data_IF_892078888122
#
_entry.id   IF_892078888122
#
_cell.length_a   1.000
_cell.length_b   1.000
_cell.length_c   1.000
_cell.angle_alpha   90.00
_cell.angle_beta   90.00
_cell.angle_gamma   90.00
#
_symmetry.space_group_name_H-M   'P 1'
#
loop_
_entity.id
_entity.type
_entity.pdbx_description
1 polymer ?
#
# COMPACT_ATOMS: atom_id res chain seq x y z
N UNK A 1 -26.56 -25.74 36.25
CA UNK A 1 -27.16 -24.80 35.52
C UNK A 1 -26.17 -24.27 34.93
N UNK A 2 -25.99 -23.83 33.84
CA UNK A 2 -25.10 -22.97 33.04
C UNK A 2 -25.72 -21.83 33.80
N UNK A 3 -24.38 -21.16 34.47
CA UNK A 3 -24.51 -19.41 34.84
C UNK A 3 -24.12 -18.10 33.87
N UNK A 4 -24.85 -17.25 34.32
CA UNK A 4 -25.26 -16.01 33.50
C UNK A 4 -23.17 -15.78 32.83
N UNK A 5 -22.66 -16.34 34.00
CA UNK A 5 -20.93 -15.97 33.56
C UNK A 5 -20.55 -17.10 32.41
N UNK A 6 -20.89 -18.33 32.67
CA UNK A 6 -20.06 -19.23 31.25
C UNK A 6 -20.61 -18.99 30.09
N UNK A 7 -22.04 -18.18 29.82
CA UNK A 7 -22.81 -17.46 28.20
C UNK A 7 -21.93 -16.47 28.46
N UNK A 8 -21.41 -15.74 29.19
CA UNK A 8 -20.65 -14.44 29.02
C UNK A 8 -19.06 -14.39 28.37
N UNK A 9 -19.38 -15.60 29.05
CA UNK A 9 -17.32 -16.11 28.53
C UNK A 9 -16.84 -16.95 27.43
N UNK A 10 -18.23 -17.54 27.08
CA UNK A 10 -18.01 -18.12 25.51
C UNK A 10 -18.62 -16.80 24.58
N UNK A 11 -19.21 -15.84 25.08
CA UNK A 11 -19.48 -14.88 24.47
C UNK A 11 -17.91 -13.50 23.93
N UNK A 12 -17.32 -13.57 24.93
CA UNK A 12 -16.16 -12.92 24.80
C UNK A 12 -14.73 -13.83 23.67
N UNK A 13 -15.08 -15.41 24.57
CA UNK A 13 -14.15 -16.32 23.67
C UNK A 13 -14.21 -15.91 21.97
N UNK A 14 -15.79 -16.18 21.73
CA UNK A 14 -15.79 -16.03 20.28
C UNK A 14 -15.60 -14.72 19.18
N UNK A 15 -16.12 -13.41 20.51
CA UNK A 15 -15.45 -11.98 19.64
C UNK A 15 -14.02 -12.06 19.61
N UNK A 16 -13.14 -12.81 20.89
CA UNK A 16 -11.82 -12.96 20.43
C UNK A 16 -11.08 -13.44 19.60
N UNK A 17 -11.47 -15.07 18.92
CA UNK A 17 -11.62 -16.05 17.98
C UNK A 17 -11.51 -14.93 16.63
N UNK A 18 -12.73 -14.51 16.59
CA UNK A 18 -13.56 -13.81 15.20
C UNK A 18 -12.25 -12.66 15.05
N UNK A 19 -11.81 -11.90 15.36
CA UNK A 19 -10.91 -11.37 15.63
C UNK A 19 -9.12 -11.27 15.21
N UNK A 20 -9.06 -12.31 16.24
CA UNK A 20 -7.86 -13.24 15.88
C UNK A 20 -7.84 -13.90 14.79
N UNK A 21 -8.82 -14.37 13.92
CA UNK A 21 -8.70 -15.31 12.85
C UNK A 21 -8.94 -14.02 11.65
N UNK A 22 -9.64 -12.81 12.02
CA UNK A 22 -9.74 -11.92 10.83
C UNK A 22 -8.44 -11.06 10.53
N UNK A 23 -7.51 -10.86 11.99
CA UNK A 23 -6.09 -10.66 12.02
C UNK A 23 -5.10 -11.28 11.47
N UNK A 24 -5.36 -12.42 11.46
CA UNK A 24 -4.47 -14.05 10.92
C UNK A 24 -4.73 -13.74 9.18
N UNK A 25 -5.96 -14.11 8.94
CA UNK A 25 -6.48 -13.82 7.45
C UNK A 25 -6.19 -12.85 6.76
N UNK A 26 -6.20 -11.36 7.20
CA UNK A 26 -5.69 -9.85 6.76
C UNK A 26 -4.34 -9.91 6.52
N UNK A 27 -3.12 -10.93 7.37
CA UNK A 27 -2.32 -10.94 6.89
C UNK A 27 -0.73 -9.85 6.56
N UNK A 28 -0.26 -9.61 7.21
CA UNK A 28 1.00 -8.62 7.09
C UNK A 28 1.82 -8.32 6.35
N UNK A 29 1.40 -9.02 4.67
CA UNK A 29 1.77 -8.68 3.86
C UNK A 29 0.72 -7.57 2.88
N UNK A 30 0.17 -7.09 3.34
CA UNK A 30 -0.61 -6.02 2.95
C UNK A 30 0.37 -4.88 1.79
N UNK A 31 0.07 -5.05 0.47
CA UNK A 31 0.73 -4.29 -0.52
C UNK A 31 -0.14 -3.09 -0.34
N UNK A 32 0.39 -1.66 -1.04
CA UNK A 32 -0.25 -0.71 -0.96
C UNK A 32 -0.32 -0.01 -2.80
N UNK A 33 -1.12 0.48 -2.50
CA UNK A 33 -1.12 1.23 -3.58
C UNK A 33 -1.52 2.56 -3.63
N UNK A 34 -0.59 3.85 -3.75
CA UNK A 34 -0.46 4.85 -3.84
C UNK A 34 0.10 5.38 -5.24
N UNK A 35 -0.99 6.63 -5.09
CA UNK A 35 -1.51 7.13 -5.87
C UNK A 35 -0.62 8.88 -5.86
N UNK A 36 0.06 9.26 -7.02
CA UNK A 36 0.55 10.85 -6.56
C UNK A 36 0.45 11.42 -7.78
N UNK A 37 -0.19 12.79 -7.48
CA UNK A 37 -0.72 13.47 -8.47
C UNK A 37 0.28 14.55 -8.16
N UNK A 38 1.21 15.00 -8.93
CA UNK A 38 2.35 16.50 -9.10
C UNK A 38 2.48 16.94 -10.19
N UNK A 39 3.08 18.32 -9.76
CA UNK A 39 3.67 18.57 -11.51
C UNK A 39 5.12 18.16 -11.45
N UNK A 40 5.46 17.61 -10.62
CA UNK A 40 7.15 17.02 -10.65
C UNK A 40 6.71 15.47 -10.39
N UNK A 41 5.89 14.82 -11.36
CA UNK A 41 6.27 13.43 -11.10
C UNK A 41 7.24 12.15 -11.63
N UNK A 42 8.05 13.16 -12.44
CA UNK A 42 9.33 12.61 -13.07
C UNK A 42 10.09 12.67 -12.21
N UNK A 43 10.61 13.79 -11.26
CA UNK A 43 11.75 13.79 -10.19
C UNK A 43 10.97 12.72 -9.20
N UNK A 44 9.76 12.96 -8.83
CA UNK A 44 9.18 11.60 -7.60
C UNK A 44 9.44 10.36 -8.34
N UNK A 45 9.36 10.03 -9.69
CA UNK A 45 9.26 8.99 -10.18
C UNK A 45 11.07 8.29 -10.26
N UNK A 46 11.95 9.10 -10.90
CA UNK A 46 13.27 8.94 -10.74
C UNK A 46 13.80 8.60 -9.15
N UNK A 47 13.52 9.75 -8.56
CA UNK A 47 13.89 9.20 -7.08
C UNK A 47 13.17 8.47 -6.09
N UNK A 48 12.07 7.74 -6.36
CA UNK A 48 11.58 6.42 -6.45
C UNK A 48 12.07 4.94 -6.97
N UNK A 49 12.49 5.37 -8.25
CA UNK A 49 13.53 3.99 -9.20
C UNK A 49 14.94 4.16 -8.26
N UNK A 50 15.45 5.25 -8.02
CA UNK A 50 16.65 5.17 -6.98
C UNK A 50 16.60 4.32 -5.61
N UNK A 51 15.78 4.85 -4.68
CA UNK A 51 15.93 3.96 -3.94
C UNK A 51 15.24 2.33 -4.03
N UNK A 52 14.75 2.15 -5.11
CA UNK A 52 14.35 0.76 -5.27
C UNK A 52 15.48 -0.39 -5.44
N UNK A 53 16.05 0.75 -6.41
CA UNK A 53 17.67 0.09 -7.28
C UNK A 53 18.56 -0.10 -5.77
N UNK A 54 18.34 0.76 -5.05
CA UNK A 54 19.89 0.67 -3.87
C UNK A 54 19.57 -0.27 -2.53
N UNK A 55 18.08 0.01 -2.29
CA UNK A 55 17.45 -1.12 -1.35
C UNK A 55 16.94 -2.74 -1.21
N UNK A 56 17.09 -2.92 -2.59
CA UNK A 56 16.76 -4.50 -3.51
C UNK A 56 14.93 -3.85 -3.30
N UNK A 57 14.45 -3.15 -3.46
CA UNK A 57 12.63 -2.92 -2.74
C UNK A 57 12.11 -3.17 -4.14
N UNK A 58 11.20 -4.18 -4.22
CA UNK A 58 10.18 -4.00 -5.55
C UNK A 58 9.53 -2.93 -5.23
N UNK A 59 9.17 -2.07 -6.22
CA UNK A 59 8.45 -0.88 -5.77
C UNK A 59 8.42 -0.72 -7.49
N UNK A 60 6.89 -1.10 -7.87
CA UNK A 60 6.32 -1.02 -9.24
C UNK A 60 5.87 0.42 -9.57
N UNK A 61 6.24 1.27 -10.50
CA UNK A 61 5.81 2.74 -10.72
C UNK A 61 4.86 2.61 -12.26
N UNK A 62 3.86 3.38 -12.41
CA UNK A 62 3.53 3.28 -14.02
C UNK A 62 3.01 4.85 -13.28
N UNK A 63 3.57 5.46 -14.32
CA UNK A 63 3.26 6.85 -14.97
C UNK A 63 2.33 7.43 -16.54
N UNK A 64 1.30 8.17 -15.99
CA UNK A 64 0.80 7.81 -17.36
C UNK A 64 0.70 9.81 -17.47
N UNK A 65 -0.06 10.82 -18.51
CA UNK A 65 -0.34 12.06 -18.50
C UNK A 65 -1.40 12.02 -18.92
N UNK A 66 -2.68 12.51 -18.66
CA UNK A 66 -3.79 12.98 -19.58
C UNK A 66 -3.87 14.50 -20.50
N UNK A 67 -4.46 14.63 -21.51
CA UNK A 67 -4.63 15.54 -22.42
C UNK A 67 -4.70 16.71 -21.55
N UNK A 68 -3.93 18.12 -20.91
CA UNK A 68 -4.58 18.81 -20.07
C UNK A 68 -3.45 18.92 -18.79
N UNK A 69 -2.22 18.34 -19.08
CA UNK A 69 -1.23 18.80 -17.93
C UNK A 69 -1.50 17.82 -16.62
N UNK A 70 -2.01 17.09 -16.39
CA UNK A 70 -2.50 16.47 -15.10
C UNK A 70 -1.54 14.97 -15.54
N UNK A 71 -0.36 15.19 -15.02
CA UNK A 71 0.20 14.16 -14.67
C UNK A 71 0.01 13.38 -13.47
N UNK A 72 0.22 12.00 -13.44
CA UNK A 72 -0.30 11.10 -12.62
C UNK A 72 1.11 9.88 -12.36
N UNK A 73 1.16 9.72 -11.59
CA UNK A 73 2.06 8.43 -10.97
C UNK A 73 1.48 7.20 -9.84
N UNK A 74 1.25 6.07 -10.31
CA UNK A 74 0.75 4.94 -9.20
C UNK A 74 2.10 4.47 -8.88
N UNK A 75 1.62 4.08 -7.66
CA UNK A 75 3.46 3.22 -7.28
C UNK A 75 2.52 2.15 -6.54
N UNK A 76 3.07 1.05 -6.58
CA UNK A 76 2.80 -0.07 -6.24
C UNK A 76 3.90 -0.96 -5.07
N UNK A 77 3.53 -1.00 -3.68
CA UNK A 77 4.75 -1.26 -3.12
C UNK A 77 4.29 -2.07 -1.43
N UNK A 78 5.14 -2.33 -0.90
CA UNK A 78 4.95 -3.11 0.73
C UNK A 78 4.10 -2.09 1.20
N UNK A 79 3.22 -2.28 2.45
CA UNK A 79 2.90 -1.32 3.56
C UNK A 79 4.17 -0.81 4.21
N UNK A 80 5.16 -1.60 4.59
CA UNK A 80 5.89 -0.73 5.13
C UNK A 80 7.27 0.34 4.57
N UNK A 81 7.41 0.35 2.85
CA UNK A 81 7.66 1.44 2.73
C UNK A 81 7.01 2.45 1.82
N UNK A 82 5.43 2.17 2.39
CA UNK A 82 4.04 3.05 1.74
C UNK A 82 4.79 4.68 2.81
N UNK A 83 5.56 4.60 3.89
CA UNK A 83 5.85 6.21 4.63
C UNK A 83 7.07 6.77 4.00
N UNK A 84 8.10 6.11 3.23
CA UNK A 84 9.12 6.79 2.51
C UNK A 84 8.79 6.85 0.97
N UNK A 85 7.61 6.18 0.59
CA UNK A 85 6.92 6.95 -0.79
C UNK A 85 6.54 8.54 -0.55
N UNK A 86 5.14 8.53 0.87
CA UNK A 86 4.85 9.53 0.96
C UNK A 86 5.67 10.60 1.27
N UNK A 87 7.00 10.89 2.01
CA UNK A 87 8.12 11.21 2.59
C UNK A 87 8.28 12.27 1.18
N UNK A 88 9.01 11.45 0.21
CA UNK A 88 9.76 11.34 -0.90
C UNK A 88 9.12 12.37 -1.57
N UNK A 89 7.84 12.10 -1.97
CA UNK A 89 6.85 13.16 -2.46
C UNK A 89 6.55 14.46 -1.97
N UNK A 90 6.35 14.56 -0.35
CA UNK A 90 6.11 15.30 -0.22
C UNK A 90 7.42 16.73 0.00
N UNK A 91 8.48 15.92 -0.10
CA UNK A 91 9.98 16.85 -0.11
C UNK A 91 9.89 17.61 -0.90
N UNK A 92 9.70 16.88 -2.45
CA UNK A 92 9.72 17.10 -3.65
C UNK A 92 8.64 18.68 -4.40
N UNK A 93 7.46 17.93 -4.03
CA UNK A 93 6.35 18.83 -4.08
C UNK A 93 6.05 18.59 -2.44
N UNK A 94 5.27 19.91 -2.15
CA UNK A 94 4.63 20.54 -0.84
C UNK A 94 3.27 20.28 -1.19
N UNK A 95 2.75 20.48 -2.47
CA UNK A 95 1.15 20.64 -2.90
C UNK A 95 1.09 19.39 -3.38
N UNK A 96 1.77 18.10 -3.44
CA UNK A 96 1.69 16.89 -4.17
C UNK A 96 0.11 16.30 -3.55
N UNK A 97 -0.43 15.67 -4.21
CA UNK A 97 -2.09 15.25 -3.87
C UNK A 97 -1.38 13.72 -3.69
N UNK A 98 -1.48 12.91 -2.38
CA UNK A 98 -1.93 11.64 -2.35
C UNK A 98 -2.60 10.90 -2.07
N UNK A 99 -2.55 10.11 -2.48
CA UNK A 99 -3.80 8.43 -2.13
C UNK A 99 -3.52 7.16 -2.07
N UNK A 100 -3.48 6.81 -0.88
CA UNK A 100 -2.82 5.79 -0.53
C UNK A 100 -4.24 4.30 -0.30
N UNK A 101 -4.27 3.27 -0.94
CA UNK A 101 -5.12 2.25 -0.66
C UNK A 101 -4.39 0.94 -0.37
N UNK A 102 -4.98 0.05 0.58
CA UNK A 102 -4.42 -1.13 1.28
C UNK A 102 -4.63 -1.95 0.00
N UNK A 103 -4.09 -2.88 -0.77
CA UNK A 103 -4.81 -3.87 -1.97
C UNK A 103 -4.01 -5.47 -1.33
N UNK A 104 -5.08 -6.03 -1.56
CA UNK A 104 -4.91 -7.65 -1.15
C UNK A 104 -4.13 -8.40 -1.85
N UNK A 105 -3.72 -8.11 -3.42
CA UNK A 105 -3.34 -9.02 -4.27
C UNK A 105 -2.77 -7.64 -5.32
N UNK A 106 -1.52 -7.92 -5.65
CA UNK A 106 -0.39 -7.85 -6.98
C UNK A 106 -0.26 -8.54 -8.10
N UNK A 107 -1.28 -9.17 -9.25
CA UNK A 107 -0.71 -9.72 -9.71
C UNK A 107 0.24 -8.95 -11.07
N UNK A 108 1.44 -9.84 -11.32
CA UNK A 108 2.43 -9.30 -12.80
C UNK A 108 1.69 -10.45 -13.84
N UNK A 109 1.10 -9.27 -15.05
CA UNK A 109 0.93 -10.38 -16.26
C UNK A 109 2.77 -10.93 -16.97
N UNK A 110 2.73 -11.51 -16.15
CA UNK A 110 4.31 -12.56 -16.71
C UNK A 110 4.00 -13.06 -18.33
N UNK A 111 4.29 -11.99 -18.92
CA UNK A 111 4.47 -12.54 -20.53
C UNK A 111 6.18 -12.40 -20.46
N UNK A 112 6.82 -13.30 -19.95
CA UNK A 112 8.05 -13.78 -20.12
C UNK A 112 8.27 -15.60 -19.84
N UNK A 113 7.98 -16.67 -20.72
CA UNK A 113 9.06 -16.80 -22.15
C UNK A 113 10.20 -16.04 -22.05
N UNK A 114 11.78 -16.49 -21.97
CA UNK A 114 13.23 -16.58 -21.78
C UNK A 114 13.64 -15.73 -20.94
#
# INVERSE_FOLDING_TARGET
>A
DKTLADVVYGFVEIIAFSYAVDMFLTGSQQSVQTLIMSEHNDEIAGKLQSLSIEGNRPVKSVQWSTEGDKKMLMVVSRKSYSNDIVKTAKQIDPNVILMTVPVTAVYGIEGKNQ
#
